data_IF_738360625047
#
_entry.id   IF_738360625047
#
_cell.length_a   1.000
_cell.length_b   1.000
_cell.length_c   1.000
_cell.angle_alpha   90.00
_cell.angle_beta   90.00
_cell.angle_gamma   90.00
#
_symmetry.space_group_name_H-M   'P 1'
#
loop_
_entity.id
_entity.type
_entity.pdbx_description
1 polymer ?
#
# COMPACT_ATOMS: atom_id res chain seq x y z
N UNK A 1 -0.23 -9.77 -1.69
CA UNK A 1 0.08 -10.26 -2.73
C UNK A 1 0.71 -11.54 -2.54
N UNK A 2 1.14 -12.53 -1.68
CA UNK A 2 1.29 -14.12 -1.68
C UNK A 2 -0.29 -14.44 -1.85
N UNK A 3 -1.18 -14.47 -1.69
CA UNK A 3 -2.57 -14.63 -1.93
C UNK A 3 -2.65 -14.53 -3.51
N UNK A 4 -1.95 -13.88 -3.79
CA UNK A 4 -1.91 -13.29 -5.81
C UNK A 4 -1.19 -14.46 -6.70
N UNK A 5 0.04 -14.64 -6.15
CA UNK A 5 0.98 -15.47 -6.16
C UNK A 5 0.91 -16.63 -6.52
N UNK A 6 -0.05 -17.30 -4.86
CA UNK A 6 -0.50 -18.64 -5.09
C UNK A 6 -1.80 -18.73 -6.40
N UNK A 7 -2.55 -17.57 -6.51
CA UNK A 7 -3.10 -17.77 -7.43
C UNK A 7 -2.78 -18.09 -9.02
N UNK A 8 -2.00 -17.07 -9.40
CA UNK A 8 -1.18 -17.42 -10.63
C UNK A 8 -0.52 -18.78 -10.68
N UNK A 9 -0.69 -19.61 -9.94
CA UNK A 9 0.51 -20.79 -10.51
C UNK A 9 -1.08 -21.83 -10.18
N UNK A 10 -2.79 -21.44 -10.31
CA UNK A 10 -3.36 -22.88 -10.67
C UNK A 10 -3.76 -22.92 -11.40
N UNK A 11 -3.78 -22.07 -12.78
CA UNK A 11 -3.89 -22.45 -14.00
C UNK A 11 -2.63 -23.69 -14.45
N UNK A 12 -1.29 -23.38 -14.20
CA UNK A 12 -0.18 -24.06 -14.48
C UNK A 12 -0.37 -25.53 -14.00
N UNK A 13 -0.84 -25.44 -12.51
CA UNK A 13 -0.89 -26.74 -11.61
C UNK A 13 -2.35 -27.45 -12.66
N UNK A 14 -3.07 -26.95 -12.66
CA UNK A 14 -4.66 -27.62 -13.78
C UNK A 14 -4.32 -28.13 -15.21
N UNK A 15 -2.97 -27.73 -15.41
CA UNK A 15 -2.56 -27.49 -16.56
C UNK A 15 -1.96 -29.64 -17.00
N UNK A 16 -1.01 -29.40 -15.94
CA UNK A 16 0.03 -30.81 -15.52
C UNK A 16 -1.28 -32.09 -15.06
N UNK A 17 -2.01 -31.41 -14.32
CA UNK A 17 -3.23 -32.71 -13.87
C UNK A 17 -3.90 -33.24 -14.98
N UNK A 18 -4.25 -32.20 -15.91
CA UNK A 18 -5.90 -32.79 -17.00
C UNK A 18 -5.41 -34.21 -17.39
N UNK A 19 -4.06 -34.46 -17.65
CA UNK A 19 -3.57 -35.90 -18.17
C UNK A 19 -3.80 -37.13 -17.26
N UNK A 20 -4.12 -36.88 -16.19
CA UNK A 20 -4.47 -38.00 -15.04
C UNK A 20 -5.74 -38.16 -14.64
N UNK A 21 -6.21 -39.55 -15.17
CA UNK A 21 -7.13 -40.48 -15.29
C UNK A 21 -8.12 -41.16 -13.66
N UNK A 22 -7.96 -40.06 -13.21
CA UNK A 22 -8.16 -40.85 -11.80
C UNK A 22 -9.49 -39.79 -11.64
N UNK A 23 -10.69 -40.68 -11.18
CA UNK A 23 -11.76 -39.73 -10.79
C UNK A 23 -11.63 -38.75 -10.00
N UNK A 24 -10.86 -39.40 -8.52
CA UNK A 24 -10.88 -38.23 -7.58
C UNK A 24 -9.79 -36.53 -7.59
N UNK A 25 -9.38 -36.86 -8.87
CA UNK A 25 -8.40 -35.74 -9.36
C UNK A 25 -9.09 -34.80 -10.26
N UNK A 26 -10.11 -35.57 -11.09
CA UNK A 26 -11.19 -34.48 -11.56
C UNK A 26 -12.08 -33.74 -11.09
N UNK A 27 -12.74 -34.44 -9.99
CA UNK A 27 -13.72 -33.70 -9.05
C UNK A 27 -12.86 -32.80 -8.09
N UNK A 28 -11.58 -32.95 -8.12
CA UNK A 28 -11.19 -32.00 -7.20
C UNK A 28 -10.90 -30.89 -7.64
N UNK A 29 -10.42 -31.05 -9.12
CA UNK A 29 -10.18 -29.85 -10.05
C UNK A 29 -11.34 -29.04 -10.50
N UNK A 30 -12.08 -29.78 -10.70
CA UNK A 30 -13.78 -29.03 -10.78
C UNK A 30 -14.24 -27.88 -9.44
N UNK A 31 -13.46 -28.39 -8.66
CA UNK A 31 -14.02 -27.30 -7.66
C UNK A 31 -12.85 -26.06 -7.44
N UNK A 32 -12.04 -26.29 -8.50
CA UNK A 32 -10.78 -25.18 -8.71
C UNK A 32 -11.28 -24.37 -9.30
N UNK A 33 -11.99 -23.24 -9.15
CA UNK A 33 -12.05 -21.64 -10.82
C UNK A 33 -10.96 -21.41 -11.05
N UNK A 34 -11.10 -20.46 -11.90
CA UNK A 34 -10.08 -19.30 -12.55
C UNK A 34 -9.83 -18.31 -11.69
N UNK A 35 -9.02 -17.96 -11.06
CA UNK A 35 -8.86 -16.48 -10.26
C UNK A 35 -7.81 -15.84 -10.61
N UNK A 36 -7.74 -15.78 -12.29
CA UNK A 36 -6.92 -14.96 -12.96
C UNK A 36 -7.06 -13.12 -12.84
N UNK A 37 -8.72 -12.92 -12.80
CA UNK A 37 -8.76 -11.50 -12.63
C UNK A 37 -8.93 -11.31 -10.82
N UNK A 38 -8.90 -12.11 -10.18
CA UNK A 38 -8.08 -11.77 -8.79
C UNK A 38 -6.79 -11.74 -8.34
N UNK A 39 -6.56 -12.45 -8.95
CA UNK A 39 -4.70 -12.29 -9.00
C UNK A 39 -4.13 -11.02 -9.56
N UNK A 40 -4.76 -10.41 -10.76
CA UNK A 40 -4.79 -9.42 -11.36
C UNK A 40 -5.11 -8.42 -10.80
N UNK A 41 -6.13 -8.00 -9.86
CA UNK A 41 -6.59 -7.24 -9.10
C UNK A 41 -5.52 -6.73 -8.40
N UNK A 42 -5.11 -7.83 -7.34
CA UNK A 42 -4.11 -7.66 -6.00
C UNK A 42 -3.39 -7.23 -6.52
N UNK A 43 -2.78 -7.88 -7.71
CA UNK A 43 -1.23 -6.99 -8.61
C UNK A 43 -0.75 -5.33 -8.84
N UNK A 44 -2.21 -5.18 -9.52
CA UNK A 44 -2.21 -3.69 -10.19
C UNK A 44 -2.79 -3.15 -8.95
N UNK A 45 -3.22 -3.31 -7.81
CA UNK A 45 -3.64 -2.85 -6.91
C UNK A 45 -3.03 -2.34 -6.11
N UNK A 46 -2.16 -3.51 -4.98
CA UNK A 46 -1.69 -3.62 -4.12
C UNK A 46 0.44 -3.00 -4.51
N UNK A 47 0.81 -2.19 -3.37
CA UNK A 47 2.01 -2.25 -3.92
C UNK A 47 2.88 -3.13 -3.47
N UNK A 48 3.92 -3.44 -3.73
CA UNK A 48 4.64 -4.49 -3.46
C UNK A 48 5.50 -4.22 -2.23
N UNK A 49 6.14 -2.92 -1.98
CA UNK A 49 6.31 -2.42 -0.89
C UNK A 49 5.33 -1.48 0.03
N UNK A 50 4.12 -2.44 0.03
CA UNK A 50 3.27 -1.70 0.86
C UNK A 50 3.74 -1.92 2.57
N UNK A 51 3.52 -0.74 3.01
CA UNK A 51 3.90 -1.02 4.88
C UNK A 51 3.16 -1.80 5.54
N UNK A 52 3.48 -2.19 6.59
CA UNK A 52 2.89 -3.29 7.45
C UNK A 52 1.34 -2.61 8.22
N UNK A 53 1.29 -1.31 8.36
CA UNK A 53 0.02 -0.84 8.88
C UNK A 53 -0.69 0.19 7.86
N UNK A 54 -1.69 0.22 8.08
CA UNK A 54 -2.51 0.90 7.09
C UNK A 54 -2.80 2.43 7.54
N UNK A 55 -2.38 2.77 8.71
CA UNK A 55 -3.01 3.78 9.17
C UNK A 55 -2.03 4.74 8.40
N UNK A 56 -0.31 4.80 7.45
CA UNK A 56 0.08 6.14 7.39
C UNK A 56 0.01 6.17 5.62
N UNK A 57 -0.84 5.02 4.92
CA UNK A 57 -1.18 5.34 3.64
C UNK A 57 -0.17 4.16 3.30
N UNK A 58 0.04 4.22 1.74
CA UNK A 58 1.08 3.68 0.96
C UNK A 58 1.08 2.20 0.29
N UNK A 59 -0.29 1.82 0.48
CA UNK A 59 -0.81 0.34 0.35
C UNK A 59 -1.52 0.11 -0.97
N UNK A 60 -1.80 1.20 -1.60
CA UNK A 60 -2.03 1.04 -2.99
C UNK A 60 -1.03 1.50 -3.98
N UNK A 61 -1.12 0.87 -4.97
CA UNK A 61 0.05 0.74 -6.09
C UNK A 61 -0.42 2.40 -6.79
N UNK A 62 1.03 3.34 -7.28
CA UNK A 62 0.51 4.40 -8.04
C UNK A 62 0.07 3.52 -9.56
N UNK A 63 -0.24 4.32 -9.99
CA UNK A 63 -1.03 4.44 -11.46
C UNK A 63 -2.01 3.53 -11.70
N UNK A 64 -2.86 2.70 -9.94
CA UNK A 64 -4.08 2.28 -10.03
C UNK A 64 -5.77 3.12 -9.94
N UNK A 65 -4.97 4.34 -9.58
CA UNK A 65 -6.11 5.48 -9.23
C UNK A 65 -5.85 6.69 -9.28
N UNK A 66 -6.50 7.30 -10.04
CA UNK A 66 -5.83 8.39 -11.12
C UNK A 66 -6.11 9.67 -10.11
N UNK A 67 -6.90 9.62 -9.20
CA UNK A 67 -7.79 10.47 -8.41
C UNK A 67 -6.28 11.00 -7.01
N UNK A 68 -6.54 9.49 -6.68
CA UNK A 68 -4.92 9.04 -5.87
C UNK A 68 -3.70 9.56 -5.95
N UNK A 69 -3.71 9.72 -7.44
CA UNK A 69 -1.97 9.82 -7.63
C UNK A 69 -2.22 11.34 -7.65
N UNK A 70 -3.27 11.87 -8.02
CA UNK A 70 -3.04 13.35 -8.40
C UNK A 70 -3.37 14.07 -6.72
N UNK A 71 -4.13 13.41 -5.45
CA UNK A 71 -3.40 14.07 -4.16
C UNK A 71 -1.92 13.76 -4.03
N UNK A 72 -1.41 12.52 -4.17
CA UNK A 72 -0.20 12.09 -3.96
C UNK A 72 0.99 13.18 -5.02
N UNK A 73 0.91 13.48 -5.78
CA UNK A 73 1.33 14.36 -6.83
C UNK A 73 1.02 16.07 -6.21
N UNK A 74 -0.07 16.48 -5.54
CA UNK A 74 0.19 17.34 -4.89
C UNK A 74 0.91 17.47 -3.32
N UNK A 75 1.00 16.32 -2.66
CA UNK A 75 1.68 16.20 -1.42
C UNK A 75 3.06 16.46 -1.83
N UNK A 76 3.78 16.19 -3.16
CA UNK A 76 5.07 15.88 -3.52
C UNK A 76 5.42 17.41 -3.81
N UNK A 77 4.55 17.75 -4.52
CA UNK A 77 4.78 19.27 -5.12
C UNK A 77 4.71 20.33 -3.60
N UNK A 78 4.34 20.26 -2.85
CA UNK A 78 4.42 20.88 -1.73
C UNK A 78 5.51 21.07 -1.24
N UNK A 79 6.33 20.01 -1.00
CA UNK A 79 8.12 20.09 -0.39
C UNK A 79 8.82 21.24 -1.86
N UNK A 80 8.79 20.83 -2.55
CA UNK A 80 9.21 21.65 -3.71
C UNK A 80 8.65 23.36 -3.54
N UNK A 81 7.22 23.28 -2.98
CA UNK A 81 6.61 24.80 -3.08
C UNK A 81 7.29 25.06 -2.14
N UNK A 82 7.01 24.66 -0.97
CA UNK A 82 7.41 25.43 0.68
C UNK A 82 9.53 25.28 0.24
N UNK A 83 9.88 25.07 -0.57
CA UNK A 83 11.38 25.04 -0.63
C UNK A 83 12.00 26.35 -1.52
N UNK A 84 10.83 26.37 -2.32
CA UNK A 84 10.60 27.95 -2.91
C UNK A 84 10.49 28.76 -2.62
N UNK A 85 9.30 28.75 -1.55
CA UNK A 85 8.80 30.13 -0.44
C UNK A 85 10.00 30.33 0.52
N UNK A 86 10.70 29.25 0.44
CA UNK A 86 12.45 29.10 1.61
C UNK A 86 13.12 30.49 0.66
N UNK A 87 13.22 30.14 -0.40
CA UNK A 87 14.42 30.65 -1.32
C UNK A 87 13.89 32.31 -1.36
N UNK A 88 12.53 32.27 -2.03
CA UNK A 88 11.75 34.05 -1.96
C UNK A 88 12.19 34.72 -0.76
N UNK A 89 11.41 33.79 0.65
CA UNK A 89 11.49 34.66 1.63
C UNK A 89 13.38 35.14 2.22
N UNK A 90 14.11 34.32 1.76
CA UNK A 90 15.46 34.74 1.88
C UNK A 90 15.84 35.65 0.92
N UNK A 91 15.56 35.82 -0.20
CA UNK A 91 15.92 36.95 -0.98
C UNK A 91 15.28 38.24 -0.89
N UNK A 92 14.11 38.00 -0.54
CA UNK A 92 13.15 39.54 0.04
C UNK A 92 13.57 40.09 1.26
N UNK A 93 13.94 39.24 2.02
CA UNK A 93 14.16 39.82 3.36
C UNK A 93 15.88 39.89 3.89
N UNK A 94 16.62 39.36 2.43
CA UNK A 94 18.14 39.45 3.32
C UNK A 94 18.92 38.50 4.14
N UNK A 95 17.62 37.44 4.73
CA UNK A 95 18.03 36.68 5.88
C UNK A 95 18.43 35.32 5.61
N UNK A 96 19.42 35.51 5.16
CA UNK A 96 20.70 34.31 5.22
C UNK A 96 20.11 32.61 5.61
N UNK A 97 19.83 33.12 7.31
CA UNK A 97 19.55 31.47 7.84
C UNK A 97 18.01 31.52 8.09
N UNK A 98 17.11 31.94 7.17
CA UNK A 98 15.82 31.70 7.59
C UNK A 98 15.74 30.30 6.69
N UNK A 99 14.73 29.70 7.92
CA UNK A 99 14.27 28.21 7.02
C UNK A 99 12.63 28.38 7.53
N UNK A 100 12.06 27.31 6.52
CA UNK A 100 10.62 26.99 6.60
C UNK A 100 10.52 25.82 7.09
N UNK A 101 10.02 25.39 8.50
CA UNK A 101 9.96 24.14 9.19
C UNK A 101 8.47 23.83 9.17
N UNK A 102 8.22 22.32 9.82
CA UNK A 102 7.16 21.59 10.25
C UNK A 102 7.36 21.53 11.28
N UNK A 103 6.21 21.70 12.50
CA UNK A 103 5.80 21.15 13.64
C UNK A 103 4.77 21.09 14.25
N UNK A 104 4.30 19.90 14.29
CA UNK A 104 2.77 18.96 14.67
C UNK A 104 1.99 20.36 15.61
N UNK A 105 2.45 20.89 16.34
CA UNK A 105 1.85 21.80 17.07
C UNK A 105 1.29 23.01 16.65
N UNK A 106 2.33 23.67 15.54
CA UNK A 106 2.45 25.09 15.26
C UNK A 106 2.03 25.08 13.39
N UNK A 107 2.21 23.90 12.92
CA UNK A 107 2.04 23.57 11.70
C UNK A 107 3.15 24.03 11.13
N UNK A 108 3.18 24.34 9.80
CA UNK A 108 5.01 25.49 8.83
C UNK A 108 5.04 26.72 9.75
N UNK A 109 6.01 27.31 10.16
CA UNK A 109 6.45 28.30 10.71
C UNK A 109 7.87 28.54 10.25
N UNK A 110 8.12 30.31 9.87
CA UNK A 110 9.32 30.55 9.43
C UNK A 110 10.30 30.77 10.84
N UNK A 111 11.70 29.90 10.74
CA UNK A 111 12.37 30.12 11.77
C UNK A 111 13.47 31.30 11.47
N UNK A 112 13.71 31.73 12.35
CA UNK A 112 14.89 33.24 12.31
C UNK A 112 15.57 33.07 13.40
N UNK A 113 16.91 33.53 13.38
CA UNK A 113 18.02 33.41 14.42
C UNK A 113 18.06 34.94 15.36
N UNK A 114 17.92 35.04 16.05
CA UNK A 114 18.30 36.34 16.88
C UNK A 114 19.23 36.99 16.64
N UNK A 115 20.04 36.88 15.62
CA UNK A 115 21.08 37.89 15.08
C UNK A 115 20.41 38.58 14.21
N UNK A 116 18.93 37.92 12.96
CA UNK A 116 18.36 38.60 12.02
C UNK A 116 17.34 39.60 12.86
N UNK A 117 16.46 39.29 13.72
CA UNK A 117 15.37 39.20 14.14
C UNK A 117 15.23 40.69 14.27
N UNK A 118 15.82 41.73 14.17
CA UNK A 118 15.73 43.00 13.63
C UNK A 118 15.27 43.17 11.69
N UNK A 119 15.68 42.31 11.36
CA UNK A 119 14.92 42.56 9.91
C UNK A 119 13.96 41.18 9.27
N UNK A 120 13.06 40.99 10.53
CA UNK A 120 11.67 40.65 9.93
C UNK A 120 11.11 41.16 9.94
N UNK A 121 10.30 40.78 8.48
CA UNK A 121 9.10 41.89 7.88
C UNK A 121 7.97 42.05 9.22
N UNK A 122 7.13 43.67 9.63
CA UNK A 122 6.35 43.83 10.03
C UNK A 122 5.21 42.78 9.80
N UNK A 123 5.09 42.24 8.77
CA UNK A 123 3.76 41.21 8.09
C UNK A 123 4.06 40.31 8.71
N UNK A 124 5.08 39.52 9.57
CA UNK A 124 4.92 38.36 10.20
C UNK A 124 4.82 38.36 11.38
N UNK A 125 3.67 37.20 11.84
CA UNK A 125 3.47 37.50 12.93
C UNK A 125 4.16 36.03 14.22
N UNK A 126 4.87 36.79 15.16
CA UNK A 126 5.22 36.02 15.63
C UNK A 126 4.61 34.72 16.51
N UNK A 127 4.84 33.28 16.69
CA UNK A 127 4.53 31.96 17.15
C UNK A 127 4.93 32.10 19.03
N UNK A 128 6.45 32.19 18.59
CA UNK A 128 7.21 31.68 19.59
C UNK A 128 8.49 31.94 19.75
N UNK A 129 8.93 32.31 20.91
CA UNK A 129 10.38 33.05 20.98
C UNK A 129 11.35 31.88 21.62
N UNK A 130 12.35 31.46 21.22
CA UNK A 130 13.20 30.25 21.54
C UNK A 130 14.59 30.94 21.91
N UNK A 131 15.37 30.50 22.83
CA UNK A 131 16.62 30.47 23.27
C UNK A 131 17.43 31.76 21.91
N UNK A 132 17.31 31.07 20.78
CA UNK A 132 18.72 31.26 20.13
C UNK A 132 18.00 31.98 18.97
N UNK A 133 16.53 31.61 18.72
CA UNK A 133 15.97 32.10 17.46
C UNK A 133 14.44 32.48 18.08
N UNK A 134 13.25 32.76 16.71
CA UNK A 134 12.25 33.44 17.00
C UNK A 134 11.42 32.87 15.31
N UNK A 135 9.77 32.27 16.07
CA UNK A 135 9.23 31.46 14.88
C UNK A 135 8.18 32.41 14.43
N UNK A 136 7.96 32.66 13.22
CA UNK A 136 6.83 33.95 12.68
C UNK A 136 6.02 32.60 12.27
N UNK A 137 4.84 33.08 11.82
CA UNK A 137 3.73 32.75 10.51
C UNK A 137 3.42 33.96 9.62
N UNK A 138 3.49 33.29 8.03
CA UNK A 138 2.50 34.47 6.98
C UNK A 138 1.59 33.96 6.59
N UNK A 139 0.20 34.14 6.55
CA UNK A 139 -0.74 34.25 5.81
C UNK A 139 -0.77 33.24 4.54
N UNK A 140 0.21 33.85 3.81
CA UNK A 140 0.23 32.70 2.39
C UNK A 140 1.39 31.05 2.79
N UNK A 141 1.80 31.28 3.89
CA UNK A 141 2.64 30.03 4.32
C UNK A 141 1.22 28.92 4.94
N UNK A 142 0.44 29.72 5.72
CA UNK A 142 -0.76 29.19 6.31
C UNK A 142 -1.92 28.78 5.04
N UNK A 143 -2.43 29.19 4.04
CA UNK A 143 -2.74 28.81 2.92
C UNK A 143 -2.12 27.06 2.17
N UNK A 144 -0.86 27.76 2.07
CA UNK A 144 -0.31 26.36 1.98
C UNK A 144 -0.42 25.59 2.37
N UNK A 145 -0.49 25.50 3.76
CA UNK A 145 -0.21 24.52 4.37
C UNK A 145 -1.92 24.13 4.76
N UNK A 146 -2.59 24.45 4.77
CA UNK A 146 -4.37 24.11 4.13
C UNK A 146 -4.60 23.18 3.37
N UNK A 147 -3.82 23.47 2.11
CA UNK A 147 -4.00 22.75 1.35
C UNK A 147 -3.24 21.49 0.69
N UNK A 148 -2.35 21.16 1.40
CA UNK A 148 -1.32 20.43 2.04
C UNK A 148 -1.57 19.79 2.57
N UNK A 149 -2.45 19.87 3.81
CA UNK A 149 -3.14 18.71 5.20
C UNK A 149 -4.54 18.17 4.68
N UNK A 150 -4.96 19.32 3.56
CA UNK A 150 -6.17 18.68 2.91
C UNK A 150 -6.12 17.63 1.93
N UNK A 151 -4.87 17.55 1.12
CA UNK A 151 -4.46 17.12 -0.18
C UNK A 151 -4.20 15.90 0.91
N UNK A 152 -3.32 15.38 1.66
CA UNK A 152 -2.69 14.33 2.32
C UNK A 152 -4.23 13.51 3.33
N UNK A 153 -5.34 14.25 3.68
CA UNK A 153 -6.56 13.85 4.56
C UNK A 153 -7.26 12.73 3.00
N UNK A 154 -7.00 13.54 2.08
CA UNK A 154 -8.22 12.77 1.42
C UNK A 154 -7.63 12.16 0.73
N UNK A 155 -6.25 11.66 0.38
CA UNK A 155 -5.44 10.92 -0.24
C UNK A 155 -5.63 9.42 0.65
N UNK A 156 -5.41 9.59 1.85
CA UNK A 156 -5.42 8.50 2.97
C UNK A 156 -7.40 8.30 2.96
N UNK A 157 -8.03 9.21 2.85
CA UNK A 157 -9.69 8.62 2.88
C UNK A 157 -9.66 7.46 1.63
N UNK A 158 -9.76 8.45 0.32
CA UNK A 158 -9.34 8.08 -0.81
C UNK A 158 -8.67 6.16 -0.67
N UNK A 159 -7.45 6.15 -1.05
CA UNK A 159 -6.94 4.92 -0.01
C UNK A 159 -7.25 3.68 0.57
N UNK A 160 -7.65 4.50 1.95
CA UNK A 160 -8.55 3.64 2.87
C UNK A 160 -9.98 2.41 1.93
N UNK A 161 -10.62 4.05 1.35
CA UNK A 161 -12.14 3.19 0.40
C UNK A 161 -11.42 2.52 -0.65
N UNK A 162 -10.83 2.41 -1.38
CA UNK A 162 -10.37 1.58 -2.37
C UNK A 162 -9.59 0.44 -1.97
N UNK A 163 -9.39 0.26 -0.55
CA UNK A 163 -8.79 -1.15 -0.51
C UNK A 163 -9.85 -1.95 0.19
N UNK A 164 -10.97 -1.12 0.68
CA UNK A 164 -12.43 -1.80 1.46
C UNK A 164 -13.35 -2.26 0.51
N UNK A 165 -13.00 -1.55 -1.33
CA UNK A 165 -13.95 -2.34 -2.03
C UNK A 165 -12.93 -3.45 -2.75
N UNK A 166 -11.61 -3.87 -2.81
CA UNK A 166 -10.66 -4.65 -3.22
C UNK A 166 -10.82 -5.96 -2.39
N UNK A 167 -11.34 -5.06 -0.65
CA UNK A 167 -11.53 -6.43 0.12
C UNK A 167 -12.64 -6.93 0.03
N UNK A 168 -13.99 -6.11 -0.33
CA UNK A 168 -15.13 -6.88 -0.62
C UNK A 168 -15.32 -7.77 -1.81
N UNK A 169 -14.69 -7.44 -2.47
CA UNK A 169 -14.23 -8.41 -3.97
C UNK A 169 -13.66 -9.18 -3.48
N UNK A 170 -12.80 -9.47 -2.84
CA UNK A 170 -12.28 -10.87 -2.31
C UNK A 170 -13.22 -11.89 -1.40
N UNK A 171 -14.17 -10.65 -0.40
CA UNK A 171 -15.09 -11.72 0.25
C UNK A 171 -16.06 -12.02 -0.70
N UNK A 172 -16.58 -11.70 -1.80
CA UNK A 172 -17.25 -12.46 -2.74
C UNK A 172 -17.03 -13.84 -3.40
N UNK A 173 -15.44 -13.73 -3.21
CA UNK A 173 -14.80 -15.18 -3.76
C UNK A 173 -14.30 -15.86 -2.41
N UNK A 174 -14.91 -15.94 -1.29
CA UNK A 174 -14.18 -16.53 -0.15
C UNK A 174 -14.45 -17.89 -0.04
N UNK A 175 -15.65 -18.35 -0.64
CA UNK A 175 -15.83 -19.67 -0.71
C UNK A 175 -15.29 -20.51 -1.30
N UNK A 176 -15.08 -20.26 -3.16
CA UNK A 176 -14.51 -20.71 -4.04
C UNK A 176 -13.04 -20.55 -3.54
N UNK A 177 -12.98 -19.53 -3.14
CA UNK A 177 -11.40 -19.47 -2.91
C UNK A 177 -10.94 -20.67 -1.33
N UNK A 178 -11.70 -20.96 -0.46
CA UNK A 178 -11.61 -22.05 0.23
C UNK A 178 -11.91 -23.40 0.21
N UNK A 179 -12.89 -23.55 -0.98
CA UNK A 179 -12.68 -25.17 -2.05
C UNK A 179 -12.06 -25.12 -2.76
N UNK A 180 -11.32 -24.13 -3.31
CA UNK A 180 -9.61 -24.45 -3.84
C UNK A 180 -9.11 -24.45 -2.96
N UNK A 181 -8.12 -24.28 -1.86
CA UNK A 181 -7.70 -24.50 -1.11
C UNK A 181 -7.59 -25.82 -0.56
N UNK A 182 -9.25 -26.12 -0.05
CA UNK A 182 -9.40 -27.42 0.44
C UNK A 182 -9.04 -28.43 -0.40
N UNK A 183 -9.11 -28.60 -1.90
CA UNK A 183 -8.78 -29.20 -3.02
C UNK A 183 -7.37 -29.51 -3.67
N UNK A 184 -6.55 -28.31 -3.23
CA UNK A 184 -4.85 -28.37 -2.99
C UNK A 184 -4.71 -28.76 -2.26
N UNK A 185 -5.19 -28.76 -1.03
CA UNK A 185 -4.67 -29.69 0.57
C UNK A 185 -4.52 -30.95 0.37
N UNK A 186 -5.81 -31.67 -0.31
CA UNK A 186 -5.85 -33.13 -0.96
C UNK A 186 -5.49 -33.30 -1.63
N UNK A 187 -4.95 -32.84 -2.48
CA UNK A 187 -3.96 -33.29 -3.76
C UNK A 187 -2.58 -33.16 -3.30
N UNK A 188 -2.24 -32.54 -2.36
CA UNK A 188 -0.54 -32.12 -1.46
C UNK A 188 -0.73 -34.20 -0.77
N UNK A 189 -1.72 -34.21 -0.13
CA UNK A 189 -1.92 -35.52 0.93
C UNK A 189 -1.62 -36.28 -0.39
N UNK A 190 -2.20 -36.64 -1.58
CA UNK A 190 -2.23 -37.66 -2.25
C UNK A 190 -0.84 -37.83 -3.26
N UNK A 191 -0.26 -36.69 -3.31
CA UNK A 191 1.07 -36.63 -4.20
C UNK A 191 1.67 -37.06 -3.09
N UNK A 192 1.84 -36.89 -1.44
CA UNK A 192 2.41 -37.25 -0.75
C UNK A 192 2.58 -38.79 -0.51
N UNK A 193 1.26 -39.28 -1.05
CA UNK A 193 1.22 -40.83 -0.43
C UNK A 193 1.80 -41.31 -1.32
N UNK A 194 1.55 -40.72 -2.89
CA UNK A 194 2.29 -41.56 -4.17
C UNK A 194 3.85 -41.48 -4.10
N UNK A 195 4.38 -40.48 -3.79
CA UNK A 195 5.56 -40.74 -3.17
C UNK A 195 6.09 -41.10 -2.73
N UNK A 196 5.60 -41.37 -1.07
CA UNK A 196 6.01 -42.93 -0.17
C UNK A 196 5.66 -44.06 -0.27
N UNK A 197 4.60 -44.03 -1.15
CA UNK A 197 4.10 -45.73 -2.18
C UNK A 197 5.18 -46.46 -3.18
N UNK A 198 5.69 -45.23 -4.23
CA UNK A 198 6.21 -45.75 -4.82
C UNK A 198 7.92 -45.92 -4.37
N UNK A 199 8.37 -45.23 -2.78
CA UNK A 199 9.53 -45.03 -2.86
C UNK A 199 9.89 -45.98 -1.73
N UNK A 200 8.91 -46.94 -1.39
CA UNK A 200 8.85 -48.07 -0.61
C UNK A 200 8.10 -49.21 -1.11
N UNK A 201 7.68 -49.23 -2.52
CA UNK A 201 7.06 -49.85 -3.31
C UNK A 201 5.90 -50.86 -3.10
N UNK A 202 5.33 -50.20 -2.53
CA UNK A 202 3.51 -50.50 -2.14
C UNK A 202 3.00 -50.92 -2.92
N UNK A 203 2.10 -52.15 -2.91
CA UNK A 203 1.65 -52.16 -3.35
C UNK A 203 -0.06 -52.14 -2.86
N UNK A 204 -1.27 -52.02 -3.88
CA UNK A 204 -2.44 -52.06 -3.59
C UNK A 204 -3.15 -53.05 -3.12
N UNK A 205 -3.67 -53.61 -1.85
CA UNK A 205 -3.66 -54.36 -0.66
C UNK A 205 -5.21 -55.38 -1.52
N UNK A 206 -5.23 -56.28 -1.05
CA UNK A 206 -6.56 -57.38 -1.73
C UNK A 206 -7.07 -57.76 -0.27
N UNK A 207 -7.93 -56.69 0.21
CA UNK A 207 -9.21 -57.50 1.53
C UNK A 207 -9.96 -58.63 1.28
N UNK A 208 -9.78 -59.50 1.33
CA UNK A 208 -10.53 -60.98 1.29
C UNK A 208 -11.52 -61.32 2.70
N UNK A 209 -12.33 -61.18 2.35
CA UNK A 209 -13.98 -61.51 3.70
C UNK A 209 -12.98 -63.34 4.04
N UNK A 210 -13.14 -63.09 5.87
CA UNK A 210 -12.53 -64.42 6.58
C UNK A 210 -14.34 -65.15 6.49
#
# INVERSE_FOLDING_TARGET
LALAASLEVIPNLKFQLVGLNAPIISDLLAKVKDFGDIAKLLNDAIDPQAPNTLKDGGYIRPGFNQELDEYRALRENSKTIIAQMEQRERAETGIKNLKISYNRIFGYFIEVTNSFKNMVPYHYIRKQTLANAERYIREELKTQEEKILNSNEQALRLEARLFAEIKEKLLKEIESLTDASDSLGVLDCLNAFAIVARGNRYVRPQIVGG
#
